data_IF_107796221649
#
_entry.id   IF_107796221649
#
_cell.length_a   1.000
_cell.length_b   1.000
_cell.length_c   1.000
_cell.angle_alpha   90.00
_cell.angle_beta   90.00
_cell.angle_gamma   90.00
#
_symmetry.space_group_name_H-M   'P 1'
#
loop_
_entity.id
_entity.type
_entity.pdbx_description
1 polymer ?
#
# COMPACT_ATOMS: atom_id res chain seq x y z
N UNK A 1 17.17 -16.61 21.39
CA UNK A 1 17.13 -15.82 20.96
C UNK A 1 17.27 -15.51 19.33
N UNK A 2 15.75 -14.82 18.79
CA UNK A 2 15.79 -14.82 17.35
C UNK A 2 16.78 -14.06 16.62
N UNK A 3 16.94 -14.59 15.65
CA UNK A 3 18.03 -14.06 14.78
C UNK A 3 17.43 -12.69 13.86
N UNK A 4 18.37 -11.32 13.41
CA UNK A 4 17.42 -10.58 12.84
C UNK A 4 17.40 -10.90 11.89
N UNK A 5 15.96 -10.60 11.65
CA UNK A 5 15.66 -10.85 9.85
C UNK A 5 16.12 -9.88 9.12
N UNK A 6 17.17 -10.46 7.85
CA UNK A 6 17.56 -9.98 7.49
C UNK A 6 16.63 -8.69 6.11
N UNK A 7 15.57 -9.27 6.21
CA UNK A 7 14.70 -8.55 4.93
C UNK A 7 14.04 -6.85 5.96
N UNK A 8 14.44 -7.02 7.14
CA UNK A 8 13.53 -6.06 8.22
C UNK A 8 14.95 -4.88 7.61
N UNK A 9 14.54 -3.77 7.33
CA UNK A 9 15.35 -2.48 7.13
C UNK A 9 14.98 -1.00 7.46
N UNK A 10 15.38 -0.49 7.72
CA UNK A 10 15.07 0.90 8.61
C UNK A 10 13.68 1.85 7.71
N UNK A 11 12.80 1.86 8.07
CA UNK A 11 11.97 2.76 7.67
C UNK A 11 12.44 4.57 7.47
N UNK A 12 12.55 5.06 6.70
CA UNK A 12 13.34 6.17 6.26
C UNK A 12 12.12 7.20 5.37
N UNK A 13 12.11 8.19 5.58
CA UNK A 13 11.49 9.11 4.60
C UNK A 13 12.13 10.86 4.43
N UNK A 14 12.42 11.39 3.28
CA UNK A 14 13.27 12.27 2.83
C UNK A 14 11.98 13.41 2.42
N UNK A 15 12.12 14.51 3.08
CA UNK A 15 11.63 15.67 2.80
C UNK A 15 9.60 15.41 2.99
N UNK A 16 9.51 14.45 3.68
CA UNK A 16 8.11 14.10 3.82
C UNK A 16 7.91 12.46 2.93
N UNK A 17 8.58 11.92 2.16
CA UNK A 17 8.31 10.98 0.82
C UNK A 17 9.12 9.89 1.24
N UNK A 18 8.73 8.72 1.33
CA UNK A 18 9.17 7.41 1.05
C UNK A 18 10.07 7.38 -0.15
N UNK A 19 11.09 6.55 0.03
CA UNK A 19 12.22 6.16 -1.23
C UNK A 19 11.09 5.04 -2.09
N UNK A 20 11.62 5.36 -3.70
CA UNK A 20 10.40 4.82 -4.33
C UNK A 20 10.85 3.08 -4.25
N UNK A 21 11.86 2.62 -3.96
CA UNK A 21 12.21 1.16 -3.41
C UNK A 21 11.30 0.67 -2.56
N UNK A 22 10.91 1.77 -1.71
CA UNK A 22 9.98 1.45 -0.63
C UNK A 22 8.73 0.89 -0.47
N UNK A 23 8.10 1.16 -1.49
CA UNK A 23 6.71 1.28 -1.94
C UNK A 23 6.25 -0.24 -2.95
N UNK A 24 5.26 -0.54 -2.47
CA UNK A 24 4.64 -2.10 -3.14
C UNK A 24 3.76 -1.47 -3.72
N UNK A 25 3.35 -2.61 -4.58
CA UNK A 25 1.95 -2.36 -5.70
C UNK A 25 0.86 -2.98 -5.18
N UNK A 26 -0.22 -2.70 -4.98
CA UNK A 26 -1.43 -3.69 -5.79
C UNK A 26 -2.11 -2.69 -6.22
N UNK A 27 -2.95 -4.05 -6.95
CA UNK A 27 -4.07 -3.82 -7.93
C UNK A 27 -4.78 -4.93 -8.29
N UNK A 28 -5.64 -4.48 -8.71
CA UNK A 28 -6.87 -5.30 -9.57
C UNK A 28 -7.39 -5.29 -10.85
N UNK A 29 -6.13 -4.88 -11.55
CA UNK A 29 -6.05 -5.01 -13.31
C UNK A 29 -7.01 -3.73 -13.44
N UNK A 30 -7.55 -2.99 -12.64
CA UNK A 30 -8.22 -1.45 -13.23
C UNK A 30 -7.82 -0.65 -12.79
N UNK A 31 -7.12 -0.66 -11.71
CA UNK A 31 -6.22 0.48 -10.82
C UNK A 31 -4.88 -0.27 -10.10
N UNK A 32 -3.90 0.71 -9.27
CA UNK A 32 -3.43 0.56 -8.73
C UNK A 32 -3.12 1.20 -7.19
N UNK A 33 -2.84 1.19 -6.41
CA UNK A 33 -2.19 1.64 -5.32
C UNK A 33 -0.96 1.08 -4.77
N UNK A 34 -0.23 2.16 -4.50
CA UNK A 34 1.39 1.93 -3.73
C UNK A 34 1.05 1.84 -2.23
N UNK A 35 1.92 0.90 -1.84
CA UNK A 35 2.00 0.88 0.13
C UNK A 35 3.39 0.85 0.24
N UNK A 36 3.48 2.28 1.65
CA UNK A 36 4.56 2.24 1.53
C UNK A 36 4.94 1.41 3.09
N UNK A 37 6.25 1.09 3.03
CA UNK A 37 7.04 0.30 4.33
C UNK A 37 6.61 1.10 5.84
N UNK A 38 6.34 2.64 4.94
CA UNK A 38 5.56 3.10 6.79
C UNK A 38 4.40 2.08 7.40
N UNK A 39 3.58 2.06 6.04
CA UNK A 39 2.22 1.73 6.56
C UNK A 39 1.43 2.54 5.89
N UNK A 40 1.93 3.07 4.90
CA UNK A 40 0.77 4.54 4.03
C UNK A 40 0.77 3.92 2.95
N UNK A 41 -0.35 4.59 2.25
CA UNK A 41 -0.80 4.54 0.97
C UNK A 41 -0.76 6.04 0.73
N UNK A 42 0.48 6.32 -0.52
CA UNK A 42 0.23 7.67 -0.51
C UNK A 42 -0.22 7.79 -2.15
N UNK A 43 -0.82 6.97 -2.80
CA UNK A 43 -1.21 6.95 -3.95
C UNK A 43 -2.37 5.86 -4.16
N UNK A 44 -3.59 6.49 -4.51
CA UNK A 44 -4.86 5.16 -4.95
C UNK A 44 -5.85 6.47 -5.95
N UNK A 45 -5.73 5.78 -7.05
CA UNK A 45 -7.26 6.07 -8.01
C UNK A 45 -8.08 5.07 -7.76
N UNK A 46 -9.18 5.55 -8.10
CA UNK A 46 -10.25 4.72 -8.28
C UNK A 46 -11.81 5.89 -9.25
N UNK A 47 -12.34 5.02 -9.76
CA UNK A 47 -12.74 3.38 -10.14
C UNK A 47 -10.79 2.68 -10.96
N UNK A 48 -10.22 3.81 -11.35
CA UNK A 48 -9.16 3.22 -12.49
C UNK A 48 -8.13 3.61 -12.53
N UNK A 49 -6.96 3.42 -13.20
CA UNK A 49 -5.71 4.16 -12.47
C UNK A 49 -5.63 5.10 -13.24
N UNK A 50 -6.74 5.99 -14.37
CA UNK A 50 -6.29 6.85 -14.94
C UNK A 50 -7.65 8.01 -14.41
N UNK A 51 -8.41 7.03 -13.40
CA UNK A 51 -9.35 8.58 -12.37
C UNK A 51 -8.01 9.68 -11.65
N UNK A 52 -9.20 10.75 -11.56
CA UNK A 52 -8.56 11.54 -10.31
C UNK A 52 -8.21 10.60 -8.94
N UNK A 53 -6.78 11.17 -8.59
CA UNK A 53 -6.43 10.47 -7.08
C UNK A 53 -7.19 10.69 -6.07
N UNK A 54 -7.50 9.47 -5.41
CA UNK A 54 -8.65 9.78 -4.22
C UNK A 54 -7.78 10.22 -2.74
N UNK A 55 -6.18 9.26 -2.91
CA UNK A 55 -5.00 10.12 -1.93
C UNK A 55 -3.59 10.43 -3.44
N UNK A 56 -2.65 11.17 -2.93
CA UNK A 56 -1.79 11.79 -3.91
C UNK A 56 -0.53 12.19 -2.86
N UNK A 57 -0.71 12.16 -1.91
CA UNK A 57 0.55 12.53 -0.64
C UNK A 57 1.44 12.28 -1.55
N UNK A 58 2.01 11.04 -2.76
CA UNK A 58 3.23 10.95 -3.17
C UNK A 58 3.54 12.12 -4.13
N UNK A 59 2.76 12.86 -4.26
CA UNK A 59 3.15 14.03 -5.45
C UNK A 59 3.19 15.19 -4.32
N UNK A 60 2.67 15.16 -3.76
CA UNK A 60 2.40 16.39 -2.49
C UNK A 60 1.92 15.89 -1.08
N UNK A 61 2.67 15.92 -0.23
CA UNK A 61 3.19 15.28 1.08
C UNK A 61 2.06 15.83 2.22
N UNK A 62 2.06 17.27 1.83
CA UNK A 62 0.93 18.14 2.96
C UNK A 62 -0.82 18.42 2.65
N UNK A 63 -0.51 18.45 0.66
CA UNK A 63 -1.86 18.47 0.66
C UNK A 63 -2.35 17.44 -0.27
N UNK A 64 -1.81 16.19 -0.54
CA UNK A 64 -2.37 15.34 -1.51
C UNK A 64 -3.12 14.05 -0.98
N UNK A 65 -3.08 14.35 0.59
CA UNK A 65 -3.57 12.98 1.65
C UNK A 65 -3.03 11.98 1.45
N UNK A 66 -3.30 11.12 2.64
CA UNK A 66 -2.65 9.62 2.72
C UNK A 66 -3.70 9.00 3.90
N UNK A 67 -4.02 7.53 3.18
CA UNK A 67 -4.15 6.68 4.22
C UNK A 67 -2.96 6.02 5.05
N UNK A 68 -2.98 5.52 6.16
CA UNK A 68 -1.77 5.44 7.06
C UNK A 68 -2.35 4.44 8.05
N UNK A 69 -1.83 2.93 8.42
CA UNK A 69 -1.80 2.43 9.64
C UNK A 69 -0.69 1.96 9.59
N UNK A 70 -0.19 2.34 11.43
CA UNK A 70 1.23 2.01 11.22
C UNK A 70 1.24 1.88 12.65
N UNK A 71 2.45 1.96 13.25
CA UNK A 71 2.74 1.44 14.65
C UNK A 71 3.66 2.25 15.49
N UNK A 72 3.37 2.82 16.77
CA UNK A 72 4.33 3.83 17.88
C UNK A 72 5.78 3.41 17.91
N UNK A 73 6.51 4.51 17.51
CA UNK A 73 8.17 4.49 17.44
C UNK A 73 8.40 3.27 16.31
N UNK A 74 7.95 3.63 15.19
CA UNK A 74 8.49 2.37 14.05
C UNK A 74 9.53 3.40 13.62
N UNK A 75 10.27 1.63 13.66
CA UNK A 75 12.28 1.91 13.17
C UNK A 75 12.13 1.32 11.95
N UNK A 76 11.83 -0.04 11.85
CA UNK A 76 12.17 -0.73 10.64
C UNK A 76 10.67 -1.69 10.16
N UNK A 77 10.79 -1.89 9.09
CA UNK A 77 9.86 -2.98 8.63
C UNK A 77 10.38 -4.02 7.31
N UNK A 78 9.25 -4.45 7.18
CA UNK A 78 9.40 -5.18 5.57
C UNK A 78 8.32 -5.70 4.52
N UNK A 79 8.40 -5.75 3.77
CA UNK A 79 7.30 -6.05 2.75
C UNK A 79 7.72 -7.17 1.67
N UNK A 80 6.33 -8.01 1.27
CA UNK A 80 6.33 -8.77 0.70
C UNK A 80 5.12 -8.98 0.41
N UNK A 81 4.92 -10.10 -0.81
CA UNK A 81 4.02 -10.45 -1.38
C UNK A 81 3.48 -12.13 -0.86
N UNK A 82 2.30 -12.23 -0.67
CA UNK A 82 2.00 -13.42 -0.28
C UNK A 82 2.34 -14.49 -1.83
N UNK A 83 2.87 -15.58 -1.52
CA UNK A 83 2.94 -16.35 -2.92
C UNK A 83 2.01 -16.81 -3.54
N UNK A 84 2.31 -16.07 -5.33
CA UNK A 84 1.26 -16.61 -5.77
C UNK A 84 0.09 -15.50 -6.14
N UNK A 85 -0.19 -14.64 -5.38
CA UNK A 85 -1.22 -13.65 -5.15
C UNK A 85 -0.69 -12.11 -4.92
N UNK A 86 -1.65 -11.06 -5.48
CA UNK A 86 -1.19 -9.50 -5.29
C UNK A 86 -1.62 -9.24 -3.97
N UNK A 87 -1.40 -9.98 -2.84
CA UNK A 87 -1.60 -9.07 -1.13
C UNK A 87 -0.56 -9.10 -0.80
N UNK A 88 -0.20 -8.06 0.04
CA UNK A 88 1.03 -7.28 -0.15
C UNK A 88 1.00 -7.58 1.52
N UNK A 89 1.98 -8.12 2.43
CA UNK A 89 2.30 -7.84 3.59
C UNK A 89 3.27 -7.31 4.20
N UNK A 90 3.35 -6.27 4.82
CA UNK A 90 3.86 -5.62 5.73
C UNK A 90 3.97 -5.52 6.96
N UNK A 91 5.17 -6.08 7.39
CA UNK A 91 6.14 -6.04 9.22
C UNK A 91 6.32 -5.02 9.53
N UNK A 92 5.83 -4.24 10.56
CA UNK A 92 6.73 -3.08 11.29
C UNK A 92 6.95 -3.46 12.64
N UNK A 93 7.97 -2.75 13.02
CA UNK A 93 8.76 -3.26 14.63
C UNK A 93 8.05 -1.82 14.74
N UNK A 94 8.04 -1.82 16.02
CA UNK A 94 8.11 -0.51 16.88
C UNK A 94 8.59 -0.77 17.97
N UNK A 95 7.98 0.35 19.43
CA UNK A 95 8.49 0.52 20.44
C UNK A 95 7.78 -0.60 21.58
N UNK A 96 6.92 -1.19 21.48
CA UNK A 96 5.78 -2.06 21.91
C UNK A 96 5.66 -3.34 21.35
N UNK A 97 6.15 -3.48 19.82
CA UNK A 97 5.61 -4.68 19.10
C UNK A 97 6.11 -4.66 17.68
N UNK A 98 5.60 -5.60 17.24
CA UNK A 98 5.13 -5.63 15.88
C UNK A 98 3.33 -5.66 15.00
N UNK A 99 3.44 -4.98 14.31
CA UNK A 99 2.24 -5.24 13.41
C UNK A 99 2.78 -5.80 11.96
N UNK A 100 1.35 -6.80 11.65
CA UNK A 100 1.13 -7.00 10.76
C UNK A 100 -0.10 -6.43 9.89
N UNK A 101 0.55 -5.51 8.12
CA UNK A 101 -0.68 -5.08 7.54
C UNK A 101 -0.58 -6.15 6.05
N UNK A 102 -2.01 -6.13 6.26
CA UNK A 102 -2.12 -6.99 4.69
C UNK A 102 -2.70 -6.00 4.25
N UNK A 103 -2.17 -5.66 2.70
CA UNK A 103 -3.03 -4.81 1.87
C UNK A 103 -3.02 -5.76 0.64
N UNK A 104 -4.55 -5.09 0.20
CA UNK A 104 -4.86 -6.20 -1.37
C UNK A 104 -5.93 -5.09 -2.26
N UNK A 105 -5.87 -5.35 -3.28
CA UNK A 105 -7.32 -4.66 -3.68
C UNK A 105 -8.32 -5.64 -4.16
N UNK A 106 -9.57 -5.64 -3.26
CA UNK A 106 -10.85 -6.46 -3.29
C UNK A 106 -10.96 -6.83 -4.63
N UNK A 107 -11.22 -8.17 -4.99
CA UNK A 107 -11.63 -8.81 -6.83
C UNK A 107 -12.81 -8.74 -6.27
N UNK A 108 -13.94 -8.84 -7.63
CA UNK A 108 -15.20 -9.31 -6.98
C UNK A 108 -15.13 -10.70 -7.45
N UNK A 109 -15.91 -11.22 -6.93
CA UNK A 109 -15.84 -12.86 -7.09
C UNK A 109 -16.60 -13.41 -8.55
N UNK A 110 -16.53 -14.07 -9.32
CA UNK A 110 -17.54 -14.45 -10.53
C UNK A 110 -17.09 -13.74 -11.50
N UNK A 111 -15.78 -12.72 -11.65
CA UNK A 111 -15.60 -11.89 -12.68
C UNK A 111 -16.41 -11.76 -13.79
N UNK A 112 -17.34 -10.99 -12.96
CA UNK A 112 -18.90 -10.14 -13.68
C UNK A 112 -17.91 -9.21 -14.55
N UNK A 113 -17.45 -9.52 -15.05
CA UNK A 113 -16.54 -8.28 -16.01
C UNK A 113 -17.81 -7.37 -16.93
N UNK A 114 -18.87 -7.53 -17.28
CA UNK A 114 -19.61 -7.01 -17.64
C UNK A 114 -20.00 -5.93 -16.64
N UNK A 115 -20.92 -6.40 -16.18
CA UNK A 115 -21.51 -4.95 -14.85
C UNK A 115 -20.46 -4.67 -14.22
N UNK A 116 -19.07 -5.13 -13.90
CA UNK A 116 -18.43 -3.91 -13.52
C UNK A 116 -17.87 -2.77 -15.00
N UNK A 117 -17.79 -3.00 -15.94
CA UNK A 117 -17.62 -2.65 -17.08
C UNK A 117 -18.90 -1.64 -17.25
N UNK A 118 -19.61 -2.08 -16.90
CA UNK A 118 -21.01 -1.31 -17.27
C UNK A 118 -21.17 -0.45 -16.20
N UNK A 119 -21.19 -0.66 -14.86
CA UNK A 119 -21.09 0.33 -13.83
C UNK A 119 -19.97 1.53 -13.62
N UNK A 120 -19.19 0.84 -14.27
CA UNK A 120 -17.76 2.46 -15.00
C UNK A 120 -17.85 3.01 -15.70
N UNK A 121 -18.80 2.51 -16.59
CA UNK A 121 -19.39 3.70 -17.99
C UNK A 121 -20.55 3.96 -17.30
N UNK A 122 -21.12 3.99 -16.63
CA UNK A 122 -22.64 4.44 -16.23
C UNK A 122 -22.38 5.76 -15.50
N UNK A 123 -21.46 6.29 -14.94
CA UNK A 123 -20.58 7.92 -15.11
C UNK A 123 -20.03 8.56 -15.46
#
# INVERSE_FOLDING_TARGET
>A
MLEPDPSFRPVRTRDGYPPLEDLGLIGDGSTVALAGLDGSIPWLCLPRFDSEPLVCGLLDAERGGHFSVTVDGLTEAQQRYEPDTGVLVTEMRGDSGTVRLTDALALRPGADLTDDLLAAGAN
#
